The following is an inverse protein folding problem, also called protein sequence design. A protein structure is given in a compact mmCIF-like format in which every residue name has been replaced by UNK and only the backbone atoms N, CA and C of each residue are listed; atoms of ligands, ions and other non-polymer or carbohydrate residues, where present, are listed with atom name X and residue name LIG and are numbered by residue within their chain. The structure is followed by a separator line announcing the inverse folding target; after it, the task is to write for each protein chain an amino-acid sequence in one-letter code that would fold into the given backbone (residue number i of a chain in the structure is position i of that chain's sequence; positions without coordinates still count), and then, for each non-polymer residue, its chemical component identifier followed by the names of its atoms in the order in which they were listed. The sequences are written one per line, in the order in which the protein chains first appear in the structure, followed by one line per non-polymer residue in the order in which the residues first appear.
data_IF_456464124515
#
_entry.id   IF_456464124515
#
_cell.length_a   1.000
_cell.length_b   1.000
_cell.length_c   1.000
_cell.angle_alpha   90.00
_cell.angle_beta   90.00
_cell.angle_gamma   90.00
#
_symmetry.space_group_name_H-M   'P 1'
#
loop_
_entity.id
_entity.type
_entity.pdbx_description
1 polymer ?
#
# COMPACT_ATOMS: atom_id res chain seq x y z
N UNK A 1 30.43 -15.02 0.70
CA UNK A 1 29.32 -15.05 0.83
C UNK A 1 28.72 -13.42 0.99
N UNK A 2 27.56 -13.06 -0.39
CA UNK A 2 27.10 -12.07 -0.10
C UNK A 2 26.08 -11.49 0.95
N UNK A 3 26.61 -10.47 1.83
CA UNK A 3 25.39 -10.73 3.45
C UNK A 3 24.02 -10.99 2.34
N UNK A 4 23.40 -11.93 2.65
CA UNK A 4 21.94 -11.96 2.59
C UNK A 4 20.54 -10.56 2.23
N UNK A 5 21.20 -10.17 1.70
CA UNK A 5 20.03 -9.28 1.57
C UNK A 5 18.41 -9.66 1.55
N UNK A 6 17.82 -9.27 2.98
CA UNK A 6 16.12 -10.02 2.76
C UNK A 6 15.45 -9.36 2.32
N UNK A 7 14.93 -9.32 0.88
CA UNK A 7 13.95 -8.85 0.27
C UNK A 7 12.69 -8.26 0.88
N UNK A 8 12.08 -9.57 1.20
CA UNK A 8 11.02 -9.02 2.18
C UNK A 8 11.44 -8.25 3.75
N UNK A 9 12.54 -8.27 4.12
CA UNK A 9 12.75 -6.57 5.38
C UNK A 9 13.02 -5.58 4.53
N UNK A 10 13.24 -5.55 3.12
CA UNK A 10 13.61 -4.36 2.86
C UNK A 10 12.43 -3.92 2.33
N UNK A 11 11.54 -4.33 1.81
CA UNK A 11 10.22 -4.31 1.37
C UNK A 11 9.32 -3.59 2.94
N UNK A 12 9.35 -4.52 3.94
CA UNK A 12 9.13 -3.62 5.10
C UNK A 12 9.55 -2.21 5.45
N UNK A 13 11.01 -1.83 5.18
CA UNK A 13 11.85 -0.76 5.32
C UNK A 13 11.09 0.12 5.08
N UNK A 14 11.43 -0.06 3.53
CA UNK A 14 10.25 1.05 2.35
C UNK A 14 9.60 1.49 3.01
N UNK A 15 8.26 0.81 3.41
CA UNK A 15 7.12 0.92 3.57
C UNK A 15 7.46 2.17 4.80
N UNK A 16 8.36 1.56 5.85
CA UNK A 16 8.41 2.58 6.98
C UNK A 16 8.85 4.13 6.63
N UNK A 17 10.15 3.78 5.85
CA UNK A 17 10.64 5.26 5.69
C UNK A 17 9.19 5.88 4.47
N UNK A 18 8.53 5.27 3.97
CA UNK A 18 7.59 5.94 2.99
C UNK A 18 6.55 6.51 3.90
N UNK A 19 5.89 6.00 5.39
CA UNK A 19 5.27 6.78 6.02
C UNK A 19 5.78 7.75 6.85
N UNK A 20 6.99 7.57 7.10
CA UNK A 20 7.68 9.01 7.95
C UNK A 20 7.86 10.01 6.81
N UNK A 21 8.21 9.76 5.63
CA UNK A 21 7.80 10.81 4.80
C UNK A 21 6.50 11.48 4.13
N UNK A 22 5.29 11.02 3.93
CA UNK A 22 4.26 11.18 3.72
C UNK A 22 3.78 11.79 5.17
N UNK A 23 4.11 11.81 6.62
CA UNK A 23 3.65 12.31 7.63
C UNK A 23 4.68 13.61 7.98
N UNK A 24 5.78 13.70 7.06
CA UNK A 24 6.63 15.24 6.81
C UNK A 24 5.69 15.77 5.55
N UNK A 25 4.67 15.62 4.89
CA UNK A 25 4.69 16.55 3.86
C UNK A 25 5.61 16.18 2.65
N UNK A 26 6.93 14.88 2.48
CA UNK A 26 7.45 14.46 1.63
C UNK A 26 6.58 13.99 0.29
N UNK A 27 5.71 14.33 -0.14
CA UNK A 27 4.83 13.08 -1.01
C UNK A 27 5.79 12.44 -2.47
N UNK A 28 6.84 12.81 -2.78
CA UNK A 28 7.80 12.25 -3.87
C UNK A 28 8.13 11.06 -3.25
N UNK A 29 9.26 11.34 -2.27
CA UNK A 29 9.67 10.73 -1.20
C UNK A 29 8.87 9.28 -0.76
N UNK A 30 7.85 9.88 0.10
CA UNK A 30 6.87 8.73 0.40
C UNK A 30 6.06 7.69 -0.90
N UNK A 31 6.00 8.24 -1.98
CA UNK A 31 5.42 7.63 -3.51
C UNK A 31 6.51 6.82 -3.92
N UNK A 32 7.68 7.29 -3.76
CA UNK A 32 9.10 6.35 -4.28
C UNK A 32 9.05 5.37 -3.68
N UNK A 33 9.08 5.13 -1.69
CA UNK A 33 9.28 4.40 -1.09
C UNK A 33 8.08 3.29 -0.98
N UNK A 34 7.01 4.14 -1.21
CA UNK A 34 5.96 2.37 -1.08
C UNK A 34 5.57 1.91 -2.59
N UNK A 35 6.23 2.79 -3.88
CA UNK A 35 6.61 1.86 -5.02
C UNK A 35 7.11 0.62 -4.93
N UNK A 36 8.89 0.70 -4.48
CA UNK A 36 9.53 -0.08 -3.79
C UNK A 36 8.73 -1.18 -3.22
N UNK A 37 8.18 -0.71 -2.04
CA UNK A 37 8.12 -1.82 -1.34
C UNK A 37 6.84 -2.57 -1.93
N UNK A 38 6.17 -2.42 -2.82
CA UNK A 38 4.71 -2.68 -3.56
C UNK A 38 5.63 -3.59 -4.25
N UNK A 39 6.83 -3.29 -5.45
CA UNK A 39 7.61 -3.99 -6.79
C UNK A 39 7.86 -5.60 -5.90
N UNK A 40 8.79 -4.89 -4.65
CA UNK A 40 9.50 -6.13 -4.35
C UNK A 40 8.65 -7.11 -4.00
N UNK A 41 7.60 -7.01 -2.90
CA UNK A 41 6.51 -7.71 -2.39
C UNK A 41 5.68 -8.60 -3.66
N UNK A 42 5.88 -7.60 -4.91
CA UNK A 42 4.75 -8.31 -5.96
C UNK A 42 6.15 -9.65 -6.43
N UNK A 43 7.05 -9.39 -6.83
CA UNK A 43 8.07 -9.98 -6.60
C UNK A 43 8.67 -11.17 -6.46
N UNK A 44 8.11 -10.94 -4.59
CA UNK A 44 8.23 -12.41 -3.77
C UNK A 44 7.37 -13.17 -3.83
N UNK A 45 6.08 -13.04 -4.34
CA UNK A 45 4.29 -13.40 -4.08
C UNK A 45 4.25 -12.62 -3.05
N UNK A 46 4.58 -12.20 -2.28
CA UNK A 46 3.95 -11.31 -0.62
C UNK A 46 2.46 -11.13 -0.26
N UNK A 47 1.39 -11.78 -0.76
CA UNK A 47 0.53 -11.30 -1.45
C UNK A 47 -0.44 -10.24 -0.40
N UNK A 48 -0.68 -11.22 0.91
CA UNK A 48 -0.85 -10.82 2.04
C UNK A 48 -0.39 -9.23 2.55
N UNK A 49 0.65 -9.30 2.10
CA UNK A 49 1.14 -7.45 2.01
C UNK A 49 1.32 -7.02 0.71
N UNK A 50 1.08 -7.55 0.00
CA UNK A 50 0.96 -6.50 -1.40
C UNK A 50 -0.34 -5.72 -1.44
N UNK A 51 -2.03 -6.32 -1.01
CA UNK A 51 -2.78 -5.49 -0.54
C UNK A 51 -2.65 -3.86 0.31
N UNK A 52 -1.95 -4.25 1.23
CA UNK A 52 -1.90 -2.92 2.57
C UNK A 52 -0.82 -2.05 1.39
N UNK A 53 0.28 -2.67 0.75
CA UNK A 53 0.88 -1.88 -0.07
C UNK A 53 0.14 -0.79 -1.24
N UNK A 54 -0.61 -1.41 -1.92
CA UNK A 54 -1.37 -0.75 -3.20
C UNK A 54 -2.35 0.31 -1.95
N UNK A 55 -2.91 -0.62 -0.69
CA UNK A 55 -3.38 0.96 -0.27
C UNK A 55 -2.62 2.06 0.05
N UNK A 56 -0.86 2.03 0.64
CA UNK A 56 -0.58 2.89 0.62
C UNK A 56 0.38 3.30 0.08
N UNK A 57 0.31 2.99 -1.74
CA UNK A 57 0.49 3.62 -2.34
C UNK A 57 -0.35 4.72 -2.84
N UNK A 58 -2.23 4.47 -3.18
CA UNK A 58 -2.61 5.41 -3.13
C UNK A 58 -3.49 6.71 -2.06
N UNK A 59 -2.49 6.53 -0.72
CA UNK A 59 -2.39 7.54 -0.01
C UNK A 59 -1.42 8.97 -0.75
N UNK A 60 -0.75 8.76 -1.52
CA UNK A 60 0.66 9.56 -2.51
C UNK A 60 0.02 9.98 -3.73
N UNK A 61 -1.20 9.01 -4.10
CA UNK A 61 -1.56 9.35 -5.22
C UNK A 61 -2.85 10.31 -5.79
N UNK A 62 -2.85 11.21 -6.20
CA UNK A 62 -4.72 11.67 -7.11
C UNK A 62 -5.36 10.98 -7.47
N UNK A 63 -6.35 11.03 -7.97
CA UNK A 63 -7.50 10.51 -8.37
C UNK A 63 -6.96 10.50 -10.21
N UNK A 64 -7.77 9.80 -11.44
CA UNK A 64 -8.16 8.57 -10.59
C UNK A 64 -6.95 7.21 -10.06
N UNK A 65 -6.09 7.67 -10.14
CA UNK A 65 -5.07 6.74 -9.93
C UNK A 65 -5.42 6.09 -8.73
N UNK A 66 -5.47 6.64 -7.43
CA UNK A 66 -5.76 6.60 -5.87
C UNK A 66 -7.09 5.39 -5.76
N UNK A 67 -7.93 5.81 -6.40
CA UNK A 67 -9.20 4.68 -6.84
C UNK A 67 -8.49 3.58 -7.36
N UNK A 68 -7.77 3.52 -8.32
CA UNK A 68 -7.58 2.13 -9.46
C UNK A 68 -7.02 1.32 -8.10
N UNK A 69 -6.01 2.03 -7.25
CA UNK A 69 -5.27 1.21 -6.91
C UNK A 69 -5.82 0.67 -5.37
N UNK A 70 -6.84 1.16 -5.07
CA UNK A 70 -7.76 0.74 -3.87
C UNK A 70 -8.76 -0.27 -4.59
N UNK A 71 -8.89 -0.37 -6.00
CA UNK A 71 -9.81 -0.99 -6.12
C UNK A 71 -8.41 -2.71 -6.67
N UNK A 72 -7.70 -2.29 -6.58
CA UNK A 72 -6.37 -3.58 -6.87
C UNK A 72 -6.64 -4.37 -5.53
N UNK A 73 -6.19 -3.18 -4.71
CA UNK A 73 -6.04 -4.14 -3.26
C UNK A 73 -7.55 -4.72 -2.83
N UNK A 74 -8.95 -4.03 -2.67
CA UNK A 74 -10.08 -4.91 -2.99
C UNK A 74 -10.05 -6.31 -3.68
N UNK A 75 -10.11 -5.86 -4.23
CA UNK A 75 -9.40 -7.19 -5.82
C UNK A 75 -8.91 -8.37 -4.82
N UNK A 76 -7.81 -8.54 -4.58
CA UNK A 76 -6.32 -9.13 -3.80
C UNK A 76 -7.13 -9.34 -1.88
N UNK A 77 -7.77 -8.59 -1.92
CA UNK A 77 -8.26 -8.78 -0.32
C UNK A 77 -9.56 -9.71 -0.56
N UNK A 78 -10.20 -9.79 -1.17
CA UNK A 78 -11.74 -10.95 -2.07
C UNK A 78 -10.84 -12.22 -2.28
N UNK A 79 -9.89 -12.08 -2.96
CA UNK A 79 -9.22 -13.33 -3.28
C UNK A 79 -8.38 -14.49 -2.15
N UNK A 80 -8.05 -13.37 -1.04
CA UNK A 80 -7.65 -13.93 0.24
C UNK A 80 -8.54 -15.02 1.35
N UNK A 81 -9.74 -14.21 0.86
CA UNK A 81 -10.81 -14.68 1.31
C UNK A 81 -11.02 -13.45 2.96
N UNK A 82 -10.52 -12.04 2.88
CA UNK A 82 -10.52 -11.27 3.39
C UNK A 82 -9.49 -11.05 4.76
N UNK A 83 -7.97 -11.17 4.68
CA UNK A 83 -7.28 -10.91 4.99
C UNK A 83 -5.83 -10.42 4.07
N UNK A 84 -5.59 -9.47 5.30
CA UNK A 84 -5.44 -9.18 6.73
C UNK A 84 -6.70 -8.77 6.73
N UNK A 85 -7.48 -9.14 8.27
CA UNK A 85 -9.02 -8.07 8.81
C UNK A 85 -8.89 -7.08 8.91
N UNK A 86 -7.53 -6.22 8.94
CA UNK A 86 -7.27 -4.96 9.62
C UNK A 86 -7.47 -4.32 8.45
N UNK A 87 -7.55 -4.13 7.09
CA UNK A 87 -7.62 -4.29 5.96
C UNK A 87 -8.74 -3.65 5.61
N UNK A 88 -9.96 -3.79 5.65
CA UNK A 88 -11.22 -4.11 5.66
C UNK A 88 -11.54 -2.09 5.84
N UNK A 89 -11.01 -1.77 7.13
CA UNK A 89 -11.43 -0.50 7.73
C UNK A 89 -11.01 0.01 6.57
N UNK A 90 -9.83 0.69 6.06
CA UNK A 90 -9.02 1.03 4.86
C UNK A 90 -9.49 1.21 3.30
N UNK A 91 -10.36 -0.49 3.07
CA UNK A 91 -10.89 -0.24 1.55
C UNK A 91 -12.56 -0.31 1.46
N UNK A 92 -13.07 0.51 2.64
CA UNK A 92 -14.36 0.62 2.85
C UNK A 92 -14.53 1.96 1.79
N UNK A 93 -14.96 1.82 0.53
CA UNK A 93 -15.35 3.49 0.11
C UNK A 93 -16.09 4.80 1.26
N UNK A 94 -15.73 6.01 1.48
CA UNK A 94 -16.38 6.84 2.10
C UNK A 94 -17.89 6.71 1.90
N UNK A 95 -19.00 6.61 2.52
CA UNK A 95 -20.34 6.35 2.22
C UNK A 95 -20.78 7.86 1.08
N UNK A 96 -21.48 7.87 0.08
CA UNK A 96 -21.65 9.00 -0.36
C UNK A 96 -22.64 9.96 -0.34
N UNK A 97 -22.63 10.68 1.11
CA UNK A 97 -23.35 11.47 1.35
C UNK A 97 -22.44 12.35 2.44
N UNK A 98 -21.52 11.81 2.63
CA UNK A 98 -20.52 12.66 4.01
C UNK A 98 -19.72 14.11 3.60
N UNK A 99 -19.99 14.24 2.38
CA UNK A 99 -19.20 15.48 1.71
C UNK A 99 -20.06 16.71 1.72
N UNK A 100 -21.47 16.55 2.07
CA UNK A 100 -21.97 17.92 2.50
C UNK A 100 -22.35 17.95 3.60
N UNK A 101 -21.57 19.11 4.65
CA UNK A 101 -21.83 19.33 5.77
C UNK A 101 -21.01 20.93 6.44
#
# INVERSE_FOLDING_TARGET
GSPHHDPLLLSFTWRHLAGLALREGELADARHGFAESLRIREELGYLVGTAPALVSLAETETEPEASRLREEARRLFRLLGGVPTWLAAHLTPPSPGAATA
#
